data_IF_263689221947
#
_entry.id   IF_263689221947
#
_cell.length_a   1.000
_cell.length_b   1.000
_cell.length_c   1.000
_cell.angle_alpha   90.00
_cell.angle_beta   90.00
_cell.angle_gamma   90.00
#
_symmetry.space_group_name_H-M   'P 1'
#
loop_
_entity.id
_entity.type
_entity.pdbx_description
1 polymer ?
2 non-polymer ?
3 water ?
#
# COMPACT_ATOMS: atom_id res chain seq x y z
N UNK A 9 -2.87 -21.09 11.83
CA UNK A 9 -3.77 -22.02 11.09
C UNK A 9 -5.11 -21.31 10.97
N UNK A 10 -5.89 -21.65 9.97
CA UNK A 10 -7.21 -21.05 9.74
C UNK A 10 -8.28 -22.12 9.85
N UNK A 11 -9.47 -21.76 10.29
CA UNK A 11 -10.64 -22.66 10.26
C UNK A 11 -11.65 -22.00 9.30
N UNK A 12 -12.06 -22.71 8.25
CA UNK A 12 -13.06 -22.23 7.27
C UNK A 12 -14.27 -23.16 7.34
N UNK A 13 -15.44 -22.60 7.62
CA UNK A 13 -16.69 -23.38 7.75
C UNK A 13 -17.88 -22.49 7.44
N UNK A 14 -19.08 -23.04 7.55
CA UNK A 14 -20.32 -22.26 7.41
C UNK A 14 -21.09 -22.35 8.73
N UNK A 15 -21.78 -21.28 9.10
CA UNK A 15 -22.56 -21.24 10.35
C UNK A 15 -23.97 -21.78 10.06
N UNK A 16 -24.89 -21.65 11.02
CA UNK A 16 -26.25 -22.19 10.90
C UNK A 16 -27.08 -21.44 9.86
N UNK A 17 -26.66 -20.24 9.47
CA UNK A 17 -27.34 -19.45 8.41
C UNK A 17 -26.68 -19.77 7.06
N UNK A 18 -25.71 -20.67 7.02
CA UNK A 18 -25.01 -21.06 5.78
C UNK A 18 -23.95 -20.04 5.38
N UNK A 19 -23.62 -19.13 6.29
CA UNK A 19 -22.66 -18.02 6.02
C UNK A 19 -21.24 -18.52 6.30
N UNK A 20 -20.31 -18.23 5.40
CA UNK A 20 -18.89 -18.60 5.57
C UNK A 20 -18.32 -17.89 6.80
N UNK A 21 -17.63 -18.65 7.64
CA UNK A 21 -16.93 -18.12 8.83
C UNK A 21 -15.45 -18.51 8.66
N UNK A 22 -14.53 -17.55 8.77
CA UNK A 22 -13.07 -17.80 8.75
C UNK A 22 -12.53 -17.28 10.09
N UNK A 23 -11.94 -18.14 10.90
CA UNK A 23 -11.34 -17.73 12.20
C UNK A 23 -12.36 -16.95 13.03
N UNK A 24 -13.59 -17.43 13.12
CA UNK A 24 -14.62 -16.84 13.99
C UNK A 24 -15.34 -15.65 13.38
N UNK A 25 -14.93 -15.21 12.18
CA UNK A 25 -15.49 -14.00 11.55
C UNK A 25 -16.43 -14.43 10.42
N UNK A 26 -17.64 -13.88 10.41
CA UNK A 26 -18.65 -14.19 9.38
C UNK A 26 -18.48 -13.27 8.16
N UNK A 27 -18.67 -13.81 6.98
CA UNK A 27 -18.56 -13.09 5.69
C UNK A 27 -19.86 -13.32 4.92
N UNK A 28 -20.96 -12.66 5.31
CA UNK A 28 -22.25 -12.90 4.67
C UNK A 28 -22.34 -12.48 3.18
N UNK A 29 -21.37 -11.73 2.69
CA UNK A 29 -21.33 -11.29 1.26
C UNK A 29 -20.63 -12.33 0.39
N UNK A 30 -20.02 -13.35 0.99
CA UNK A 30 -19.17 -14.31 0.26
C UNK A 30 -19.94 -15.55 -0.22
N UNK A 31 -19.68 -15.97 -1.45
CA UNK A 31 -20.25 -17.22 -2.00
C UNK A 31 -19.31 -18.38 -1.62
N UNK A 32 -18.00 -18.24 -1.91
CA UNK A 32 -16.99 -19.26 -1.58
C UNK A 32 -15.69 -18.60 -1.09
N UNK A 33 -14.90 -19.31 -0.30
CA UNK A 33 -13.54 -18.86 0.06
C UNK A 33 -12.65 -19.28 -1.11
N UNK A 34 -11.78 -18.40 -1.59
CA UNK A 34 -10.78 -18.72 -2.65
C UNK A 34 -9.45 -19.08 -1.98
N UNK A 35 -8.97 -18.21 -1.11
CA UNK A 35 -7.67 -18.43 -0.44
C UNK A 35 -7.63 -17.76 0.92
N UNK A 36 -7.06 -18.42 1.90
CA UNK A 36 -6.84 -17.84 3.22
C UNK A 36 -5.59 -16.96 3.18
N UNK A 37 -5.40 -16.16 4.21
CA UNK A 37 -4.23 -15.26 4.32
C UNK A 37 -2.95 -16.09 4.21
N UNK A 38 -2.90 -17.21 4.88
CA UNK A 38 -1.65 -18.01 4.92
C UNK A 38 -1.31 -18.48 3.50
N UNK A 39 -2.29 -18.91 2.74
CA UNK A 39 -2.09 -19.40 1.34
C UNK A 39 -1.64 -18.23 0.46
N UNK A 40 -2.29 -17.09 0.63
CA UNK A 40 -1.99 -15.88 -0.17
C UNK A 40 -0.53 -15.47 0.10
N UNK A 41 -0.18 -15.33 1.37
CA UNK A 41 1.17 -14.83 1.75
C UNK A 41 2.25 -15.82 1.26
N UNK A 42 1.99 -17.11 1.39
CA UNK A 42 2.95 -18.15 0.93
C UNK A 42 3.11 -18.00 -0.58
N UNK A 43 2.02 -17.76 -1.29
CA UNK A 43 2.05 -17.61 -2.76
C UNK A 43 2.84 -16.36 -3.16
N UNK A 44 2.63 -15.26 -2.46
CA UNK A 44 3.32 -13.98 -2.80
C UNK A 44 4.82 -14.17 -2.57
N UNK A 45 5.19 -14.76 -1.44
CA UNK A 45 6.63 -14.91 -1.09
C UNK A 45 7.32 -15.81 -2.15
N UNK A 46 6.65 -16.85 -2.59
CA UNK A 46 7.20 -17.76 -3.63
C UNK A 46 7.46 -16.96 -4.93
N UNK A 47 6.52 -16.13 -5.36
CA UNK A 47 6.72 -15.28 -6.58
C UNK A 47 7.84 -14.26 -6.31
N UNK A 48 7.93 -13.74 -5.11
CA UNK A 48 8.98 -12.77 -4.76
C UNK A 48 10.35 -13.42 -5.04
N UNK A 49 10.49 -14.68 -4.66
CA UNK A 49 11.75 -15.43 -4.89
C UNK A 49 11.99 -15.57 -6.41
N UNK A 50 10.96 -15.90 -7.16
CA UNK A 50 11.05 -16.01 -8.64
C UNK A 50 11.51 -14.67 -9.23
N UNK A 51 10.91 -13.58 -8.77
CA UNK A 51 11.20 -12.22 -9.31
C UNK A 51 12.67 -11.89 -8.97
N UNK A 52 13.09 -12.13 -7.73
CA UNK A 52 14.46 -11.81 -7.29
C UNK A 52 15.46 -12.66 -8.09
N UNK A 53 15.16 -13.95 -8.23
CA UNK A 53 16.07 -14.86 -8.97
C UNK A 53 16.15 -14.41 -10.44
N UNK A 54 15.06 -13.89 -11.00
CA UNK A 54 15.02 -13.48 -12.42
C UNK A 54 15.81 -12.20 -12.65
N UNK A 55 15.65 -11.17 -11.79
CA UNK A 55 16.24 -9.82 -12.02
C UNK A 55 17.62 -9.66 -11.37
N UNK A 56 17.91 -10.42 -10.33
CA UNK A 56 19.18 -10.24 -9.58
C UNK A 56 20.39 -10.17 -10.53
N UNK A 57 20.54 -11.09 -11.51
CA UNK A 57 21.75 -11.10 -12.35
C UNK A 57 21.75 -10.13 -13.54
N UNK A 58 20.71 -9.33 -13.70
CA UNK A 58 20.54 -8.50 -14.91
C UNK A 58 21.19 -7.12 -14.72
N UNK A 59 21.51 -6.45 -15.82
CA UNK A 59 22.09 -5.10 -15.82
C UNK A 59 21.16 -4.22 -16.67
N UNK A 60 21.22 -2.92 -16.53
CA UNK A 60 20.40 -1.95 -17.30
C UNK A 60 21.09 -0.59 -17.25
N UNK A 61 20.45 0.45 -17.81
CA UNK A 61 21.14 1.77 -17.90
C UNK A 61 21.60 2.24 -16.53
N UNK A 62 22.83 2.77 -16.44
CA UNK A 62 23.40 3.37 -15.22
C UNK A 62 23.05 4.85 -15.21
N UNK A 63 22.12 5.29 -14.36
CA UNK A 63 21.74 6.71 -14.19
C UNK A 63 22.43 7.27 -12.95
N UNK A 64 23.03 6.41 -12.12
CA UNK A 64 23.76 6.81 -10.89
C UNK A 64 25.13 7.39 -11.24
N UNK A 65 25.90 6.70 -12.08
CA UNK A 65 27.19 7.21 -12.56
C UNK A 65 27.04 7.87 -13.93
N UNK A 66 25.82 8.03 -14.44
CA UNK A 66 25.55 8.57 -15.79
C UNK A 66 26.25 7.69 -16.82
N UNK A 67 26.65 6.47 -16.43
CA UNK A 67 27.47 5.58 -17.26
C UNK A 67 26.64 4.87 -18.29
N UNK A 68 27.15 3.78 -18.83
CA UNK A 68 26.44 3.04 -19.86
C UNK A 68 25.49 2.10 -19.15
N UNK A 69 25.97 0.93 -18.76
CA UNK A 69 25.13 -0.14 -18.17
C UNK A 69 25.77 -0.59 -16.87
N UNK A 70 24.95 -1.03 -15.91
CA UNK A 70 25.45 -1.52 -14.61
C UNK A 70 24.44 -2.50 -14.02
N UNK A 71 24.88 -3.40 -13.13
CA UNK A 71 23.96 -4.35 -12.54
C UNK A 71 22.80 -3.71 -11.76
N UNK A 72 21.69 -4.43 -11.69
CA UNK A 72 20.57 -4.00 -10.81
C UNK A 72 21.20 -3.88 -9.41
N UNK A 73 21.06 -2.72 -8.77
CA UNK A 73 21.67 -2.42 -7.47
C UNK A 73 20.87 -1.32 -6.77
N UNK A 74 21.22 -0.98 -5.56
CA UNK A 74 20.58 0.17 -4.89
C UNK A 74 20.90 1.44 -5.70
N UNK A 75 22.02 1.50 -6.38
CA UNK A 75 22.36 2.68 -7.22
C UNK A 75 21.44 2.71 -8.46
N UNK A 76 21.16 1.56 -9.07
CA UNK A 76 20.29 1.42 -10.27
C UNK A 76 19.24 0.35 -9.98
N UNK A 77 18.21 0.64 -9.17
CA UNK A 77 17.27 -0.42 -8.80
C UNK A 77 16.28 -0.88 -9.87
N UNK A 78 15.71 -2.05 -9.67
CA UNK A 78 14.59 -2.50 -10.49
C UNK A 78 13.50 -1.43 -10.32
N UNK A 79 12.81 -1.06 -11.39
CA UNK A 79 11.74 -0.05 -11.34
C UNK A 79 10.42 -0.80 -11.23
N UNK A 80 9.66 -0.61 -10.17
CA UNK A 80 8.32 -1.23 -9.99
C UNK A 80 7.26 -0.13 -10.12
N UNK A 81 6.27 -0.34 -10.98
CA UNK A 81 5.11 0.56 -11.12
C UNK A 81 3.92 -0.24 -10.59
N UNK A 82 3.37 0.18 -9.46
CA UNK A 82 2.21 -0.48 -8.82
C UNK A 82 0.93 0.23 -9.30
N UNK A 83 -0.10 -0.54 -9.62
CA UNK A 83 -1.36 -0.01 -10.19
C UNK A 83 -2.39 0.22 -9.06
N UNK A 84 -2.70 1.47 -8.80
CA UNK A 84 -3.67 1.83 -7.75
C UNK A 84 -5.08 1.67 -8.27
N UNK A 85 -6.04 1.44 -7.37
CA UNK A 85 -5.88 1.30 -5.90
C UNK A 85 -5.75 -0.17 -5.49
N UNK A 86 -6.24 -1.08 -6.31
CA UNK A 86 -6.32 -2.49 -5.91
C UNK A 86 -5.04 -3.16 -5.52
N UNK A 87 -3.91 -2.71 -6.05
CA UNK A 87 -2.62 -3.41 -5.82
C UNK A 87 -1.83 -2.91 -4.59
N UNK A 88 -2.31 -1.92 -3.83
CA UNK A 88 -1.45 -1.28 -2.79
C UNK A 88 -1.12 -2.23 -1.61
N UNK A 89 -2.08 -3.05 -1.19
CA UNK A 89 -1.84 -4.01 -0.06
C UNK A 89 -0.90 -5.11 -0.57
N UNK A 90 -1.21 -5.66 -1.73
CA UNK A 90 -0.35 -6.67 -2.39
C UNK A 90 1.07 -6.11 -2.54
N UNK A 91 1.18 -4.87 -2.99
CA UNK A 91 2.50 -4.24 -3.25
C UNK A 91 3.26 -4.11 -1.92
N UNK A 92 2.60 -3.62 -0.89
CA UNK A 92 3.22 -3.42 0.45
C UNK A 92 3.82 -4.77 0.93
N UNK A 93 3.08 -5.84 0.78
CA UNK A 93 3.58 -7.18 1.18
C UNK A 93 4.70 -7.68 0.24
N UNK A 94 4.49 -7.56 -1.07
CA UNK A 94 5.48 -8.05 -2.06
C UNK A 94 6.83 -7.35 -1.85
N UNK A 95 6.85 -6.04 -1.66
CA UNK A 95 8.14 -5.30 -1.59
C UNK A 95 8.93 -5.82 -0.37
N UNK A 96 8.24 -6.15 0.71
CA UNK A 96 8.92 -6.61 1.94
C UNK A 96 9.54 -8.00 1.69
N UNK A 97 8.84 -8.85 0.94
CA UNK A 97 9.39 -10.18 0.53
C UNK A 97 10.52 -9.98 -0.48
N UNK A 98 10.39 -9.02 -1.38
CA UNK A 98 11.48 -8.72 -2.36
C UNK A 98 12.72 -8.28 -1.57
N UNK A 99 12.54 -7.48 -0.54
CA UNK A 99 13.67 -7.08 0.33
C UNK A 99 14.23 -8.28 1.07
N UNK A 100 13.39 -9.18 1.54
CA UNK A 100 13.87 -10.41 2.22
C UNK A 100 14.84 -11.13 1.30
N UNK A 101 14.55 -11.16 -0.01
CA UNK A 101 15.37 -11.90 -1.01
C UNK A 101 16.47 -11.00 -1.57
N UNK A 102 16.62 -9.77 -1.06
CA UNK A 102 17.74 -8.90 -1.42
C UNK A 102 17.67 -8.29 -2.81
N UNK A 103 16.47 -8.09 -3.35
CA UNK A 103 16.29 -7.53 -4.71
C UNK A 103 16.25 -6.00 -4.60
N UNK A 104 17.23 -5.24 -5.13
CA UNK A 104 17.16 -3.79 -5.11
C UNK A 104 16.02 -3.30 -6.02
N UNK A 105 15.12 -2.49 -5.46
CA UNK A 105 13.96 -1.99 -6.23
C UNK A 105 13.40 -0.70 -5.65
N UNK A 106 12.67 0.04 -6.46
CA UNK A 106 11.96 1.27 -6.03
C UNK A 106 10.56 1.18 -6.62
N UNK A 107 9.59 1.83 -6.00
CA UNK A 107 8.16 1.73 -6.41
C UNK A 107 7.57 3.09 -6.71
N UNK A 108 6.86 3.23 -7.81
CA UNK A 108 6.03 4.43 -8.07
C UNK A 108 4.63 3.88 -8.41
N UNK A 109 3.65 4.77 -8.56
CA UNK A 109 2.26 4.37 -8.76
C UNK A 109 1.61 5.02 -9.97
N UNK A 110 0.73 4.30 -10.64
CA UNK A 110 -0.14 4.87 -11.68
C UNK A 110 -1.55 4.40 -11.34
N UNK A 111 -2.57 5.09 -11.84
CA UNK A 111 -3.97 4.65 -11.65
C UNK A 111 -4.69 4.79 -12.99
N UNK A 112 -5.44 3.77 -13.38
CA UNK A 112 -6.25 3.79 -14.63
C UNK A 112 -7.70 3.52 -14.26
N UNK A 113 -8.60 3.86 -15.16
CA UNK A 113 -10.04 3.62 -14.99
C UNK A 113 -10.68 3.50 -16.36
N UNK A 114 -11.90 2.99 -16.42
CA UNK A 114 -12.64 2.81 -17.68
C UNK A 114 -13.88 3.69 -17.68
N UNK A 115 -14.28 4.18 -18.84
CA UNK A 115 -15.52 4.94 -19.04
C UNK A 115 -16.33 4.21 -20.13
N UNK A 123 -13.88 1.79 -22.32
CA UNK A 123 -12.66 2.44 -22.85
C UNK A 123 -11.76 2.92 -21.68
N UNK A 124 -10.45 2.87 -21.82
CA UNK A 124 -9.50 3.14 -20.69
C UNK A 124 -8.98 4.58 -20.71
N UNK A 125 -8.70 5.14 -19.54
CA UNK A 125 -8.13 6.50 -19.39
C UNK A 125 -7.22 6.52 -18.15
N UNK A 126 -6.12 7.29 -18.20
CA UNK A 126 -5.17 7.43 -17.07
C UNK A 126 -5.76 8.36 -16.00
N UNK A 127 -5.88 7.95 -14.75
CA UNK A 127 -6.37 8.81 -13.65
C UNK A 127 -5.19 9.49 -12.99
N UNK A 128 -4.08 8.77 -12.85
CA UNK A 128 -2.88 9.29 -12.16
C UNK A 128 -1.64 8.76 -12.86
N UNK A 129 -0.71 9.64 -13.19
CA UNK A 129 0.52 9.28 -13.91
C UNK A 129 1.63 8.93 -12.91
N UNK A 130 2.60 8.15 -13.32
CA UNK A 130 3.81 7.92 -12.51
C UNK A 130 4.62 9.23 -12.49
N UNK A 131 5.47 9.43 -11.51
CA UNK A 131 6.31 10.65 -11.38
C UNK A 131 7.77 10.34 -11.76
N UNK A 132 8.12 9.07 -11.92
CA UNK A 132 9.49 8.67 -12.34
C UNK A 132 9.70 9.18 -13.78
N UNK A 133 10.87 9.75 -14.08
CA UNK A 133 11.12 10.41 -15.40
C UNK A 133 12.39 9.90 -16.09
N UNK A 134 13.04 8.84 -15.59
CA UNK A 134 14.30 8.31 -16.14
C UNK A 134 14.22 6.79 -16.27
N UNK A 135 13.23 6.26 -16.98
CA UNK A 135 12.99 4.79 -17.15
C UNK A 135 13.53 4.24 -18.48
N UNK A 136 14.05 5.09 -19.35
CA UNK A 136 14.60 4.65 -20.65
C UNK A 136 15.75 3.68 -20.35
N UNK A 137 15.73 2.51 -20.94
CA UNK A 137 16.81 1.52 -20.79
C UNK A 137 16.81 0.86 -19.43
N UNK A 138 15.72 0.95 -18.70
CA UNK A 138 15.59 0.31 -17.37
C UNK A 138 14.66 -0.90 -17.41
N UNK A 139 14.90 -1.89 -16.56
CA UNK A 139 13.98 -3.02 -16.35
C UNK A 139 12.79 -2.49 -15.54
N UNK A 140 11.57 -2.69 -16.05
CA UNK A 140 10.33 -2.17 -15.39
C UNK A 140 9.41 -3.36 -15.13
N UNK A 141 8.93 -3.49 -13.91
CA UNK A 141 7.98 -4.54 -13.51
C UNK A 141 6.68 -3.85 -13.08
N UNK A 142 5.56 -4.26 -13.66
CA UNK A 142 4.23 -3.73 -13.27
C UNK A 142 3.71 -4.67 -12.18
N UNK A 143 3.24 -4.15 -11.05
CA UNK A 143 2.54 -4.96 -10.02
C UNK A 143 1.05 -4.61 -10.14
N UNK A 144 0.19 -5.58 -10.41
CA UNK A 144 -1.27 -5.38 -10.62
C UNK A 144 -2.05 -6.39 -9.78
N UNK A 145 -3.29 -6.08 -9.41
CA UNK A 145 -4.11 -6.94 -8.53
C UNK A 145 -4.60 -8.19 -9.29
N UNK A 146 -5.19 -8.00 -10.46
CA UNK A 146 -5.78 -9.14 -11.20
C UNK A 146 -5.78 -8.90 -12.70
N UNK A 147 -5.58 -9.97 -13.47
CA UNK A 147 -5.78 -9.95 -14.92
C UNK A 147 -7.09 -10.72 -15.11
N UNK A 148 -8.09 -10.11 -15.73
CA UNK A 148 -9.42 -10.71 -15.96
C UNK A 148 -9.64 -10.72 -17.49
N UNK A 149 -10.22 -9.67 -18.07
CA UNK A 149 -10.36 -9.54 -19.55
C UNK A 149 -8.98 -9.32 -20.19
N UNK A 150 -8.08 -8.65 -19.47
CA UNK A 150 -6.73 -8.31 -19.98
C UNK A 150 -6.66 -6.92 -20.56
N UNK A 151 -7.77 -6.22 -20.64
CA UNK A 151 -7.82 -4.91 -21.35
C UNK A 151 -7.09 -3.84 -20.54
N UNK A 152 -7.24 -3.87 -19.22
CA UNK A 152 -6.58 -2.85 -18.36
C UNK A 152 -5.05 -2.97 -18.54
N UNK A 153 -4.48 -4.16 -18.46
CA UNK A 153 -3.01 -4.33 -18.53
C UNK A 153 -2.50 -4.08 -19.97
N UNK A 154 -3.26 -4.47 -20.99
CA UNK A 154 -2.84 -4.18 -22.39
C UNK A 154 -2.69 -2.67 -22.54
N UNK A 155 -3.62 -1.89 -22.01
CA UNK A 155 -3.59 -0.40 -22.05
C UNK A 155 -2.33 0.08 -21.30
N UNK A 156 -2.12 -0.42 -20.09
CA UNK A 156 -0.99 0.04 -19.24
C UNK A 156 0.33 -0.32 -19.93
N UNK A 157 0.46 -1.54 -20.40
CA UNK A 157 1.74 -2.00 -21.01
C UNK A 157 2.03 -1.16 -22.27
N UNK A 158 1.02 -0.89 -23.08
CA UNK A 158 1.22 -0.14 -24.34
C UNK A 158 1.69 1.28 -23.99
N UNK A 159 1.09 1.88 -22.97
CA UNK A 159 1.39 3.27 -22.56
C UNK A 159 2.79 3.34 -21.96
N UNK A 160 3.11 2.44 -21.04
CA UNK A 160 4.44 2.46 -20.34
C UNK A 160 5.52 2.22 -21.42
N UNK A 161 5.28 1.28 -22.31
CA UNK A 161 6.28 0.93 -23.34
C UNK A 161 6.56 2.16 -24.23
N UNK A 162 5.53 2.85 -24.69
CA UNK A 162 5.75 3.95 -25.68
C UNK A 162 6.30 5.20 -24.97
N UNK A 163 5.82 5.49 -23.75
CA UNK A 163 6.16 6.76 -23.06
C UNK A 163 7.50 6.67 -22.31
N UNK A 164 7.91 5.49 -21.83
CA UNK A 164 9.12 5.32 -21.00
C UNK A 164 10.23 4.54 -21.74
N UNK A 165 9.88 3.78 -22.76
CA UNK A 165 10.88 3.02 -23.57
C UNK A 165 11.81 2.23 -22.64
N UNK A 166 11.27 1.38 -21.76
CA UNK A 166 12.11 0.59 -20.89
C UNK A 166 12.91 -0.49 -21.63
N UNK A 167 13.98 -0.98 -21.02
CA UNK A 167 14.80 -2.08 -21.59
C UNK A 167 13.89 -3.30 -21.69
N UNK A 168 13.22 -3.66 -20.60
CA UNK A 168 12.24 -4.77 -20.59
C UNK A 168 11.02 -4.33 -19.77
N UNK A 169 9.87 -4.90 -20.06
CA UNK A 169 8.60 -4.58 -19.35
C UNK A 169 7.90 -5.90 -19.06
N UNK A 170 7.72 -6.23 -17.79
CA UNK A 170 7.04 -7.47 -17.37
C UNK A 170 5.94 -7.12 -16.38
N UNK A 171 5.06 -8.08 -16.14
CA UNK A 171 3.90 -7.89 -15.24
C UNK A 171 3.87 -8.98 -14.20
N UNK A 172 3.63 -8.62 -12.96
CA UNK A 172 3.38 -9.60 -11.88
C UNK A 172 1.96 -9.31 -11.37
N UNK A 173 1.09 -10.30 -11.38
CA UNK A 173 -0.29 -10.15 -10.83
C UNK A 173 -0.44 -10.97 -9.55
N UNK A 174 -1.24 -10.47 -8.63
CA UNK A 174 -1.60 -11.25 -7.44
C UNK A 174 -2.49 -12.39 -7.95
N UNK A 175 -3.47 -12.06 -8.80
CA UNK A 175 -4.45 -13.06 -9.26
C UNK A 175 -4.59 -13.13 -10.77
N UNK A 176 -4.80 -14.33 -11.28
CA UNK A 176 -5.11 -14.57 -12.69
C UNK A 176 -6.50 -15.21 -12.70
N UNK A 177 -7.46 -14.61 -13.40
CA UNK A 177 -8.80 -15.20 -13.63
C UNK A 177 -8.75 -15.70 -15.08
N UNK A 178 -8.30 -16.95 -15.33
CA UNK A 178 -8.06 -17.38 -16.71
C UNK A 178 -9.25 -17.26 -17.67
N UNK A 179 -10.42 -17.60 -17.19
CA UNK A 179 -11.63 -17.63 -18.03
C UNK A 179 -12.20 -16.27 -18.36
N UNK A 180 -11.69 -15.20 -17.78
CA UNK A 180 -12.16 -13.86 -18.12
C UNK A 180 -11.54 -13.24 -19.37
N UNK A 181 -10.51 -13.85 -19.96
CA UNK A 181 -9.73 -13.18 -21.04
C UNK A 181 -10.55 -12.85 -22.28
N UNK A 182 -10.39 -11.64 -22.79
CA UNK A 182 -11.00 -11.16 -24.05
C UNK A 182 -9.87 -10.68 -24.97
N UNK A 183 -8.69 -10.35 -24.43
CA UNK A 183 -7.48 -9.97 -25.21
C UNK A 183 -6.31 -10.75 -24.64
N UNK A 184 -5.35 -11.13 -25.50
CA UNK A 184 -4.20 -11.95 -25.09
C UNK A 184 -3.46 -11.19 -23.98
N UNK A 185 -3.24 -11.83 -22.85
CA UNK A 185 -2.49 -11.20 -21.73
C UNK A 185 -2.13 -12.31 -20.75
N UNK A 186 -0.88 -12.73 -20.69
CA UNK A 186 -0.43 -13.70 -19.68
C UNK A 186 0.70 -13.02 -18.89
N UNK A 187 0.42 -12.55 -17.66
CA UNK A 187 1.47 -11.98 -16.86
C UNK A 187 2.66 -12.93 -16.70
N UNK A 188 3.84 -12.36 -16.55
CA UNK A 188 5.12 -13.10 -16.44
C UNK A 188 5.12 -13.83 -15.09
N UNK A 189 4.56 -13.20 -14.07
CA UNK A 189 4.49 -13.77 -12.72
C UNK A 189 3.04 -13.74 -12.21
N UNK A 190 2.57 -14.84 -11.65
CA UNK A 190 1.18 -14.98 -11.15
C UNK A 190 1.25 -15.65 -9.77
N UNK A 191 0.74 -15.00 -8.73
CA UNK A 191 0.78 -15.55 -7.37
C UNK A 191 -0.34 -16.59 -7.19
N UNK A 192 -1.55 -16.29 -7.63
CA UNK A 192 -2.74 -17.14 -7.37
C UNK A 192 -3.62 -17.23 -8.61
N UNK A 193 -4.34 -18.32 -8.78
CA UNK A 193 -5.33 -18.47 -9.87
C UNK A 193 -6.69 -18.44 -9.17
N UNK A 194 -7.65 -17.69 -9.69
CA UNK A 194 -8.98 -17.55 -9.05
C UNK A 194 -10.05 -18.12 -10.00
N UNK A 195 -11.20 -18.52 -9.45
CA UNK A 195 -12.30 -18.99 -10.30
C UNK A 195 -12.87 -17.85 -11.15
N UNK A 196 -13.67 -18.19 -12.15
CA UNK A 196 -14.28 -17.23 -13.09
C UNK A 196 -15.48 -16.61 -12.39
N UNK A 197 -15.23 -15.85 -11.33
CA UNK A 197 -16.27 -15.23 -10.51
C UNK A 197 -15.70 -13.90 -10.01
N UNK A 198 -16.55 -13.02 -9.53
CA UNK A 198 -16.10 -11.73 -8.97
C UNK A 198 -15.48 -11.98 -7.59
N UNK A 199 -14.20 -11.65 -7.44
CA UNK A 199 -13.47 -11.89 -6.17
C UNK A 199 -13.40 -10.62 -5.30
N UNK A 200 -13.36 -10.80 -4.00
CA UNK A 200 -13.31 -9.69 -3.03
C UNK A 200 -12.29 -10.05 -1.95
N UNK A 201 -11.78 -9.04 -1.26
CA UNK A 201 -10.79 -9.25 -0.20
C UNK A 201 -9.38 -8.97 -0.65
N UNK A 202 -8.49 -8.71 0.29
CA UNK A 202 -7.05 -8.50 0.03
C UNK A 202 -6.86 -7.55 -1.17
N UNK A 203 -7.51 -6.39 -1.11
CA UNK A 203 -7.38 -5.36 -2.16
C UNK A 203 -8.55 -5.34 -3.13
N UNK A 204 -9.25 -6.46 -3.29
CA UNK A 204 -10.39 -6.58 -4.22
C UNK A 204 -11.61 -5.96 -3.55
N UNK A 205 -12.35 -5.13 -4.28
CA UNK A 205 -13.42 -4.33 -3.68
C UNK A 205 -14.80 -4.45 -4.26
N UNK A 206 -15.78 -3.96 -3.53
CA UNK A 206 -17.13 -3.66 -4.05
C UNK A 206 -17.30 -2.19 -3.58
N UNK A 207 -17.16 -1.21 -4.46
CA UNK A 207 -17.24 0.25 -4.09
C UNK A 207 -16.36 0.52 -2.86
N UNK A 208 -15.12 0.05 -2.87
CA UNK A 208 -14.06 0.29 -1.84
C UNK A 208 -14.31 -0.50 -0.56
N UNK A 209 -15.39 -1.25 -0.46
CA UNK A 209 -15.59 -2.13 0.70
C UNK A 209 -14.87 -3.45 0.46
N UNK A 210 -14.49 -4.16 1.52
CA UNK A 210 -13.94 -5.54 1.51
C UNK A 210 -12.42 -5.60 1.22
N UNK A 211 -11.79 -4.47 0.88
CA UNK A 211 -10.34 -4.48 0.51
C UNK A 211 -9.50 -4.93 1.72
N UNK A 212 -9.95 -4.65 2.94
CA UNK A 212 -9.14 -4.91 4.17
C UNK A 212 -9.21 -6.38 4.63
N UNK A 213 -9.99 -7.21 3.95
CA UNK A 213 -10.09 -8.65 4.32
C UNK A 213 -8.71 -9.30 4.08
N UNK A 214 -8.34 -10.21 4.96
CA UNK A 214 -7.04 -10.90 4.91
C UNK A 214 -7.13 -12.11 3.98
N UNK A 215 -8.35 -12.47 3.60
CA UNK A 215 -8.63 -13.65 2.75
C UNK A 215 -9.34 -13.20 1.48
N UNK A 216 -9.32 -14.01 0.44
CA UNK A 216 -9.97 -13.70 -0.85
C UNK A 216 -11.20 -14.61 -0.96
N UNK A 217 -12.33 -14.05 -1.33
CA UNK A 217 -13.61 -14.77 -1.49
C UNK A 217 -14.24 -14.46 -2.85
N UNK A 218 -15.17 -15.30 -3.28
CA UNK A 218 -16.04 -14.99 -4.43
C UNK A 218 -17.21 -14.22 -3.81
N UNK A 219 -17.83 -13.33 -4.58
CA UNK A 219 -18.95 -12.49 -4.12
C UNK A 219 -20.31 -13.14 -4.45
N UNK A 220 -21.23 -13.16 -3.51
CA UNK A 220 -22.62 -13.60 -3.81
C UNK A 220 -23.12 -12.66 -4.90
N UNK A 221 -23.74 -13.16 -5.99
CA UNK A 221 -24.09 -12.27 -7.09
C UNK A 221 -25.03 -11.11 -6.72
N UNK A 222 -25.89 -11.30 -5.72
CA UNK A 222 -26.81 -10.22 -5.31
C UNK A 222 -26.16 -9.07 -4.55
N UNK A 223 -24.92 -9.22 -4.10
CA UNK A 223 -24.21 -8.19 -3.26
C UNK A 223 -23.48 -7.13 -4.11
N UNK A 224 -23.37 -7.34 -5.41
CA UNK A 224 -22.55 -6.46 -6.28
C UNK A 224 -23.06 -5.00 -6.29
N UNK A 225 -24.35 -4.78 -6.07
CA UNK A 225 -24.97 -3.43 -6.12
C UNK A 225 -25.46 -3.02 -4.72
N UNK A 226 -24.81 -3.51 -3.66
CA UNK A 226 -25.23 -3.22 -2.27
C UNK A 226 -24.90 -1.77 -1.89
N UNK A 227 -23.85 -1.17 -2.45
CA UNK A 227 -23.39 0.20 -2.11
C UNK A 227 -23.42 1.07 -3.35
N UNK A 228 -24.61 1.49 -3.82
CA UNK A 228 -24.72 2.23 -5.07
C UNK A 228 -24.25 3.70 -5.02
N UNK A 229 -24.16 4.30 -3.83
CA UNK A 229 -23.79 5.73 -3.68
C UNK A 229 -22.30 5.97 -3.94
N UNK A 230 -21.98 6.94 -4.79
CA UNK A 230 -20.57 7.34 -5.08
C UNK A 230 -19.96 7.87 -3.78
N UNK A 231 -18.70 7.57 -3.53
CA UNK A 231 -18.00 8.02 -2.30
C UNK A 231 -17.44 9.44 -2.49
N UNK B 9 11.17 -13.04 18.77
CA UNK B 9 12.48 -12.48 19.20
C UNK B 9 13.28 -12.19 17.91
N UNK B 10 13.73 -10.97 17.75
CA UNK B 10 14.64 -10.60 16.63
C UNK B 10 16.05 -10.74 17.18
N UNK B 11 17.02 -11.12 16.36
CA UNK B 11 18.45 -11.19 16.75
C UNK B 11 19.10 -9.91 16.22
N UNK B 12 19.64 -9.07 17.09
CA UNK B 12 20.26 -7.78 16.72
C UNK B 12 21.72 -7.81 17.17
N UNK B 13 22.63 -7.63 16.24
CA UNK B 13 24.09 -7.69 16.50
C UNK B 13 24.82 -6.73 15.59
N UNK B 14 26.14 -6.70 15.70
CA UNK B 14 26.98 -5.92 14.77
C UNK B 14 28.03 -6.89 14.22
N UNK B 15 28.36 -6.80 12.96
CA UNK B 15 29.40 -7.66 12.32
C UNK B 15 30.78 -7.03 12.53
N UNK B 16 31.82 -7.65 12.01
CA UNK B 16 33.22 -7.19 12.21
C UNK B 16 33.44 -5.80 11.58
N UNK B 17 32.59 -5.39 10.64
CA UNK B 17 32.67 -4.06 9.99
C UNK B 17 31.93 -3.02 10.85
N UNK B 18 31.37 -3.40 11.99
CA UNK B 18 30.60 -2.51 12.88
C UNK B 18 29.20 -2.26 12.37
N UNK B 19 28.74 -3.05 11.39
CA UNK B 19 27.43 -2.83 10.73
C UNK B 19 26.34 -3.58 11.50
N UNK B 20 25.17 -2.95 11.67
CA UNK B 20 24.03 -3.55 12.37
C UNK B 20 23.52 -4.73 11.54
N UNK B 21 23.26 -5.85 12.20
CA UNK B 21 22.70 -7.06 11.56
C UNK B 21 21.42 -7.39 12.32
N UNK B 22 20.27 -7.47 11.63
CA UNK B 22 18.98 -7.89 12.24
C UNK B 22 18.55 -9.17 11.54
N UNK B 23 18.38 -10.25 12.29
CA UNK B 23 17.97 -11.57 11.72
C UNK B 23 18.86 -11.92 10.53
N UNK B 24 20.17 -11.71 10.65
CA UNK B 24 21.14 -12.16 9.62
C UNK B 24 21.35 -11.19 8.48
N UNK B 25 20.58 -10.10 8.44
CA UNK B 25 20.66 -9.11 7.35
C UNK B 25 21.42 -7.89 7.83
N UNK B 26 22.39 -7.45 7.03
CA UNK B 26 23.24 -6.29 7.36
C UNK B 26 22.60 -5.00 6.86
N UNK B 27 22.71 -3.92 7.63
CA UNK B 27 22.18 -2.57 7.28
C UNK B 27 23.32 -1.55 7.36
N UNK B 28 24.21 -1.52 6.35
CA UNK B 28 25.37 -0.63 6.38
C UNK B 28 25.03 0.88 6.35
N UNK B 29 23.81 1.23 5.94
CA UNK B 29 23.37 2.64 5.85
C UNK B 29 22.85 3.10 7.22
N UNK B 30 22.66 2.19 8.17
CA UNK B 30 22.00 2.52 9.45
C UNK B 30 23.00 2.91 10.53
N UNK B 31 22.62 3.88 11.36
CA UNK B 31 23.41 4.29 12.55
C UNK B 31 22.91 3.46 13.73
N UNK B 32 21.60 3.45 13.99
CA UNK B 32 21.03 2.69 15.14
C UNK B 32 19.69 2.04 14.77
N UNK B 33 19.31 0.98 15.47
CA UNK B 33 17.98 0.38 15.30
C UNK B 33 17.01 1.23 16.15
N UNK B 34 15.86 1.59 15.62
CA UNK B 34 14.80 2.34 16.35
C UNK B 34 13.73 1.33 16.79
N UNK B 35 13.20 0.53 15.86
CA UNK B 35 12.11 -0.41 16.19
C UNK B 35 12.14 -1.63 15.27
N UNK B 36 11.97 -2.80 15.85
CA UNK B 36 11.85 -4.07 15.10
C UNK B 36 10.42 -4.17 14.53
N UNK B 37 10.25 -5.06 13.57
CA UNK B 37 8.93 -5.31 12.96
C UNK B 37 7.91 -5.68 14.04
N UNK B 38 8.32 -6.52 14.97
CA UNK B 38 7.41 -7.03 16.02
C UNK B 38 6.88 -5.84 16.83
N UNK B 39 7.77 -4.91 17.18
CA UNK B 39 7.38 -3.72 17.99
C UNK B 39 6.49 -2.81 17.13
N UNK B 40 6.86 -2.64 15.87
CA UNK B 40 6.09 -1.73 14.97
C UNK B 40 4.66 -2.28 14.83
N UNK B 41 4.54 -3.56 14.54
CA UNK B 41 3.22 -4.17 14.25
C UNK B 41 2.34 -4.10 15.50
N UNK B 42 2.92 -4.41 16.65
CA UNK B 42 2.16 -4.36 17.92
C UNK B 42 1.67 -2.93 18.17
N UNK B 43 2.48 -1.92 17.85
CA UNK B 43 2.12 -0.50 18.07
C UNK B 43 1.00 -0.07 17.11
N UNK B 44 1.06 -0.55 15.87
CA UNK B 44 0.03 -0.20 14.86
C UNK B 44 -1.31 -0.84 15.30
N UNK B 45 -1.26 -2.11 15.68
CA UNK B 45 -2.50 -2.84 16.08
C UNK B 45 -3.12 -2.16 17.31
N UNK B 46 -2.31 -1.68 18.23
CA UNK B 46 -2.82 -1.01 19.44
C UNK B 46 -3.58 0.26 19.03
N UNK B 47 -3.02 1.03 18.11
CA UNK B 47 -3.65 2.29 17.65
C UNK B 47 -4.90 1.94 16.81
N UNK B 48 -4.85 0.87 16.03
CA UNK B 48 -6.02 0.42 15.27
C UNK B 48 -7.21 0.22 16.24
N UNK B 49 -6.95 -0.37 17.40
CA UNK B 49 -8.01 -0.64 18.40
C UNK B 49 -8.51 0.70 18.96
N UNK B 50 -7.61 1.63 19.20
CA UNK B 50 -7.98 2.99 19.65
C UNK B 50 -8.87 3.67 18.61
N UNK B 51 -8.50 3.55 17.34
CA UNK B 51 -9.23 4.20 16.22
C UNK B 51 -10.62 3.56 16.14
N UNK B 52 -10.68 2.25 16.12
CA UNK B 52 -11.97 1.53 16.01
C UNK B 52 -12.87 1.88 17.21
N UNK B 53 -12.29 1.91 18.40
CA UNK B 53 -13.08 2.19 19.63
C UNK B 53 -13.63 3.62 19.58
N UNK B 54 -12.86 4.55 19.03
CA UNK B 54 -13.25 5.98 18.97
C UNK B 54 -14.33 6.24 17.92
N UNK B 55 -14.23 5.62 16.75
CA UNK B 55 -15.12 5.94 15.61
C UNK B 55 -16.41 5.11 15.57
N UNK B 56 -16.35 3.86 16.02
CA UNK B 56 -17.53 2.98 15.88
C UNK B 56 -18.78 3.62 16.55
N UNK B 57 -18.66 4.34 17.68
CA UNK B 57 -19.85 4.99 18.28
C UNK B 57 -20.39 6.22 17.54
N UNK B 58 -19.70 6.72 16.54
CA UNK B 58 -20.04 8.03 15.92
C UNK B 58 -21.00 7.89 14.74
N UNK B 59 -21.60 9.01 14.37
CA UNK B 59 -22.56 9.11 13.26
C UNK B 59 -22.15 10.29 12.39
N UNK B 60 -22.60 10.30 11.15
CA UNK B 60 -22.24 11.37 10.20
C UNK B 60 -23.25 11.35 9.03
N UNK B 61 -23.04 12.16 8.02
CA UNK B 61 -24.04 12.32 6.94
C UNK B 61 -24.35 10.97 6.30
N UNK B 62 -25.64 10.66 6.13
CA UNK B 62 -26.11 9.44 5.44
C UNK B 62 -26.15 9.71 3.94
N UNK B 63 -25.26 9.13 3.13
CA UNK B 63 -25.28 9.26 1.66
C UNK B 63 -25.80 7.97 1.03
N UNK B 64 -25.99 6.92 1.83
CA UNK B 64 -26.54 5.62 1.35
C UNK B 64 -28.06 5.71 1.25
N UNK B 65 -28.72 6.24 2.28
CA UNK B 65 -30.19 6.26 2.37
C UNK B 65 -30.81 7.65 2.28
N UNK B 66 -30.11 8.64 1.76
CA UNK B 66 -30.72 9.98 1.56
C UNK B 66 -30.96 10.76 2.85
N UNK B 67 -29.94 10.89 3.69
CA UNK B 67 -30.02 11.75 4.89
C UNK B 67 -30.76 11.14 6.04
N UNK B 68 -30.64 11.73 7.22
CA UNK B 68 -29.76 12.88 7.51
C UNK B 68 -28.45 12.39 8.09
N UNK B 69 -28.45 11.95 9.36
CA UNK B 69 -27.24 11.46 10.08
C UNK B 69 -27.46 9.99 10.43
N UNK B 70 -26.44 9.15 10.29
CA UNK B 70 -26.54 7.72 10.55
C UNK B 70 -25.21 7.21 11.09
N UNK B 71 -25.20 6.08 11.80
CA UNK B 71 -23.96 5.59 12.39
C UNK B 71 -22.92 5.20 11.35
N UNK B 72 -21.65 5.30 11.71
CA UNK B 72 -20.56 4.78 10.86
C UNK B 72 -20.96 3.32 10.60
N UNK B 73 -20.91 2.87 9.35
CA UNK B 73 -21.36 1.53 8.95
C UNK B 73 -20.76 1.20 7.58
N UNK B 74 -20.94 -0.02 7.14
CA UNK B 74 -20.51 -0.37 5.77
C UNK B 74 -21.31 0.47 4.76
N UNK B 75 -22.52 0.92 5.07
CA UNK B 75 -23.31 1.82 4.18
C UNK B 75 -22.70 3.24 4.19
N UNK B 76 -22.24 3.71 5.36
CA UNK B 76 -21.64 5.06 5.54
C UNK B 76 -20.32 4.88 6.30
N UNK B 77 -19.27 4.38 5.64
CA UNK B 77 -18.04 4.10 6.34
C UNK B 77 -17.20 5.32 6.74
N UNK B 78 -16.31 5.12 7.69
CA UNK B 78 -15.30 6.14 8.00
C UNK B 78 -14.54 6.40 6.70
N UNK B 79 -14.23 7.64 6.39
CA UNK B 79 -13.42 7.97 5.19
C UNK B 79 -11.97 8.11 5.64
N UNK B 80 -11.09 7.33 5.02
CA UNK B 80 -9.65 7.41 5.32
C UNK B 80 -8.94 7.98 4.07
N UNK B 81 -8.10 8.97 4.26
CA UNK B 81 -7.25 9.55 3.18
C UNK B 81 -5.80 9.18 3.53
N UNK B 82 -5.14 8.37 2.71
CA UNK B 82 -3.73 7.96 2.88
C UNK B 82 -2.87 8.89 2.01
N UNK B 83 -1.77 9.37 2.56
CA UNK B 83 -0.85 10.30 1.86
C UNK B 83 0.21 9.47 1.12
N UNK B 84 0.13 9.44 -0.20
CA UNK B 84 1.14 8.77 -1.02
C UNK B 84 2.35 9.71 -1.20
N UNK B 85 3.54 9.12 -1.40
CA UNK B 85 3.78 7.64 -1.43
C UNK B 85 4.15 7.09 -0.04
N UNK B 86 4.57 7.93 0.89
CA UNK B 86 5.18 7.43 2.14
C UNK B 86 4.34 6.56 3.04
N UNK B 87 3.03 6.72 3.06
CA UNK B 87 2.16 5.99 4.01
C UNK B 87 1.57 4.69 3.43
N UNK B 88 1.93 4.25 2.24
CA UNK B 88 1.22 3.12 1.59
C UNK B 88 1.38 1.78 2.35
N UNK B 89 2.58 1.50 2.86
CA UNK B 89 2.84 0.22 3.58
C UNK B 89 2.13 0.31 4.96
N UNK B 90 2.29 1.43 5.65
CA UNK B 90 1.62 1.66 6.96
C UNK B 90 0.11 1.51 6.78
N UNK B 91 -0.43 2.11 5.73
CA UNK B 91 -1.88 2.06 5.44
C UNK B 91 -2.31 0.61 5.20
N UNK B 92 -1.57 -0.12 4.40
CA UNK B 92 -1.92 -1.53 4.06
C UNK B 92 -2.02 -2.34 5.38
N UNK B 93 -1.11 -2.10 6.30
CA UNK B 93 -1.11 -2.86 7.59
C UNK B 93 -2.23 -2.35 8.51
N UNK B 94 -2.39 -1.04 8.59
CA UNK B 94 -3.40 -0.43 9.48
C UNK B 94 -4.82 -0.87 9.07
N UNK B 95 -5.15 -0.84 7.78
CA UNK B 95 -6.55 -1.12 7.35
C UNK B 95 -6.89 -2.57 7.72
N UNK B 96 -5.92 -3.46 7.67
CA UNK B 96 -6.19 -4.88 7.99
C UNK B 96 -6.45 -5.01 9.51
N UNK B 97 -5.73 -4.26 10.32
CA UNK B 97 -5.99 -4.23 11.79
C UNK B 97 -7.37 -3.57 12.05
N UNK B 98 -7.70 -2.52 11.31
CA UNK B 98 -9.01 -1.85 11.48
C UNK B 98 -10.12 -2.86 11.15
N UNK B 99 -9.91 -3.67 10.10
CA UNK B 99 -10.88 -4.72 9.75
C UNK B 99 -10.99 -5.75 10.88
N UNK B 100 -9.86 -6.10 11.47
CA UNK B 100 -9.86 -7.05 12.60
C UNK B 100 -10.75 -6.53 13.74
N UNK B 101 -10.72 -5.23 13.98
CA UNK B 101 -11.48 -4.59 15.09
C UNK B 101 -12.89 -4.19 14.62
N UNK B 102 -13.24 -4.48 13.37
CA UNK B 102 -14.62 -4.29 12.89
C UNK B 102 -15.01 -2.86 12.58
N UNK B 103 -14.05 -2.02 12.25
CA UNK B 103 -14.33 -0.59 11.93
C UNK B 103 -14.68 -0.48 10.45
N UNK B 104 -15.92 -0.09 10.07
CA UNK B 104 -16.26 0.12 8.67
C UNK B 104 -15.47 1.33 8.15
N UNK B 105 -14.74 1.14 7.06
CA UNK B 105 -13.93 2.22 6.50
C UNK B 105 -13.63 2.00 5.01
N UNK B 106 -13.31 3.08 4.32
CA UNK B 106 -12.88 3.03 2.90
C UNK B 106 -11.66 3.96 2.80
N UNK B 107 -10.79 3.72 1.83
CA UNK B 107 -9.52 4.45 1.70
C UNK B 107 -9.42 5.10 0.35
N UNK B 108 -9.09 6.37 0.31
CA UNK B 108 -8.73 7.07 -0.93
C UNK B 108 -7.30 7.61 -0.69
N UNK B 109 -6.63 8.03 -1.74
CA UNK B 109 -5.25 8.53 -1.65
C UNK B 109 -5.09 9.94 -2.19
N UNK B 110 -4.20 10.72 -1.57
CA UNK B 110 -3.76 11.99 -2.16
C UNK B 110 -2.24 11.88 -2.21
N UNK B 111 -1.60 12.48 -3.20
CA UNK B 111 -0.15 12.44 -3.33
C UNK B 111 0.40 13.86 -3.24
N UNK B 112 1.37 14.06 -2.35
CA UNK B 112 2.06 15.36 -2.20
C UNK B 112 3.55 15.10 -2.42
N UNK B 113 4.30 16.11 -2.81
CA UNK B 113 5.76 15.99 -2.99
C UNK B 113 6.47 17.23 -2.48
N UNK B 114 7.79 17.11 -2.23
CA UNK B 114 8.67 18.24 -1.80
C UNK B 114 9.87 18.32 -2.75
N UNK B 125 3.93 20.73 -3.33
CA UNK B 125 3.01 20.54 -4.48
C UNK B 125 2.03 19.38 -4.28
N UNK B 126 0.78 19.51 -4.70
CA UNK B 126 -0.18 18.39 -4.71
C UNK B 126 0.02 17.74 -6.09
N UNK B 127 0.38 16.46 -6.15
CA UNK B 127 0.65 15.72 -7.43
C UNK B 127 -0.59 14.93 -7.86
N UNK B 128 -1.36 14.41 -6.91
CA UNK B 128 -2.59 13.65 -7.23
C UNK B 128 -3.67 13.98 -6.20
N UNK B 129 -4.86 14.30 -6.70
CA UNK B 129 -6.00 14.68 -5.84
C UNK B 129 -6.79 13.43 -5.43
N UNK B 130 -7.58 13.53 -4.39
CA UNK B 130 -8.50 12.45 -4.02
C UNK B 130 -9.55 12.32 -5.13
N UNK B 131 -10.15 11.15 -5.26
CA UNK B 131 -11.25 10.90 -6.25
C UNK B 131 -12.60 10.90 -5.55
N UNK B 132 -12.63 10.72 -4.23
CA UNK B 132 -13.90 10.75 -3.44
C UNK B 132 -14.50 12.15 -3.54
N UNK B 133 -15.81 12.26 -3.76
CA UNK B 133 -16.50 13.56 -4.01
C UNK B 133 -17.69 13.79 -3.07
N UNK B 134 -17.90 12.97 -2.04
CA UNK B 134 -19.06 13.10 -1.12
C UNK B 134 -18.58 13.02 0.34
N UNK B 135 -17.60 13.82 0.70
CA UNK B 135 -17.02 13.79 2.08
C UNK B 135 -17.65 14.88 2.99
N UNK B 136 -18.52 15.72 2.43
CA UNK B 136 -19.18 16.79 3.23
C UNK B 136 -19.93 16.13 4.40
N UNK B 137 -19.67 16.56 5.63
CA UNK B 137 -20.40 16.05 6.81
C UNK B 137 -19.98 14.64 7.18
N UNK B 138 -18.85 14.17 6.66
CA UNK B 138 -18.32 12.83 6.99
C UNK B 138 -17.17 12.93 7.96
N UNK B 139 -16.99 11.92 8.80
CA UNK B 139 -15.79 11.77 9.63
C UNK B 139 -14.67 11.34 8.68
N UNK B 140 -13.56 12.04 8.68
CA UNK B 140 -12.40 11.77 7.79
C UNK B 140 -11.12 11.63 8.65
N UNK B 141 -10.36 10.57 8.43
CA UNK B 141 -9.10 10.30 9.16
C UNK B 141 -7.98 10.30 8.13
N UNK B 142 -6.94 11.07 8.36
CA UNK B 142 -5.75 11.08 7.49
C UNK B 142 -4.76 10.06 8.06
N UNK B 143 -4.19 9.18 7.21
CA UNK B 143 -3.10 8.28 7.62
C UNK B 143 -1.81 8.83 6.97
N UNK B 144 -0.82 9.17 7.78
CA UNK B 144 0.45 9.78 7.32
C UNK B 144 1.62 9.02 7.97
N UNK B 145 2.79 9.07 7.35
CA UNK B 145 3.97 8.29 7.83
C UNK B 145 4.58 8.92 9.09
N UNK B 146 4.86 10.21 9.03
CA UNK B 146 5.57 10.87 10.16
C UNK B 146 5.21 12.35 10.25
N UNK B 147 5.15 12.87 11.46
CA UNK B 147 5.02 14.33 11.70
C UNK B 147 6.41 14.73 12.25
N UNK B 148 7.10 15.63 11.56
CA UNK B 148 8.46 16.08 11.93
C UNK B 148 8.36 17.60 12.16
N UNK B 149 8.49 18.42 11.12
CA UNK B 149 8.30 19.88 11.22
C UNK B 149 6.82 20.22 11.46
N UNK B 150 5.91 19.41 10.92
CA UNK B 150 4.47 19.68 10.99
C UNK B 150 3.94 20.42 9.77
N UNK B 151 4.81 20.93 8.91
CA UNK B 151 4.37 21.79 7.77
C UNK B 151 3.59 20.96 6.74
N UNK B 152 4.02 19.73 6.49
CA UNK B 152 3.37 18.87 5.45
C UNK B 152 1.90 18.65 5.89
N UNK B 153 1.70 18.28 7.15
CA UNK B 153 0.32 17.96 7.60
C UNK B 153 -0.52 19.24 7.73
N UNK B 154 0.09 20.38 8.08
CA UNK B 154 -0.71 21.64 8.13
C UNK B 154 -1.24 21.92 6.71
N UNK B 155 -0.42 21.67 5.69
CA UNK B 155 -0.79 21.90 4.27
C UNK B 155 -1.93 20.95 3.88
N UNK B 156 -1.79 19.68 4.23
CA UNK B 156 -2.80 18.65 3.85
C UNK B 156 -4.12 18.93 4.57
N UNK B 157 -4.07 19.21 5.86
CA UNK B 157 -5.29 19.38 6.67
C UNK B 157 -6.09 20.57 6.13
N UNK B 158 -5.41 21.67 5.85
CA UNK B 158 -6.07 22.88 5.33
C UNK B 158 -6.73 22.58 3.97
N UNK B 159 -6.03 21.87 3.10
CA UNK B 159 -6.56 21.53 1.77
C UNK B 159 -7.80 20.63 1.90
N UNK B 160 -7.68 19.60 2.73
CA UNK B 160 -8.78 18.61 2.89
C UNK B 160 -9.97 19.33 3.53
N UNK B 161 -9.77 20.19 4.51
CA UNK B 161 -10.91 20.84 5.20
C UNK B 161 -11.64 21.75 4.18
N UNK B 162 -10.91 22.49 3.38
CA UNK B 162 -11.53 23.51 2.48
C UNK B 162 -12.26 22.84 1.31
N UNK B 163 -11.68 21.82 0.73
CA UNK B 163 -12.26 21.11 -0.42
C UNK B 163 -13.43 20.22 -0.01
N UNK B 164 -13.34 19.53 1.13
CA UNK B 164 -14.33 18.46 1.49
C UNK B 164 -15.30 18.82 2.61
N UNK B 165 -15.01 19.84 3.41
CA UNK B 165 -15.88 20.26 4.54
C UNK B 165 -16.34 19.05 5.39
N UNK B 166 -15.40 18.26 5.94
CA UNK B 166 -15.79 17.10 6.71
C UNK B 166 -16.42 17.49 8.06
N UNK B 167 -17.20 16.59 8.64
CA UNK B 167 -17.78 16.79 9.99
C UNK B 167 -16.61 16.93 10.96
N UNK B 168 -15.69 15.98 10.90
CA UNK B 168 -14.46 16.02 11.70
C UNK B 168 -13.28 15.57 10.83
N UNK B 169 -12.09 16.06 11.16
CA UNK B 169 -10.84 15.71 10.43
C UNK B 169 -9.77 15.41 11.49
N UNK B 170 -9.28 14.19 11.53
CA UNK B 170 -8.22 13.79 12.47
C UNK B 170 -7.06 13.18 11.69
N UNK B 171 -5.94 13.01 12.37
CA UNK B 171 -4.71 12.47 11.76
C UNK B 171 -4.17 11.34 12.63
N UNK B 172 -3.80 10.24 12.00
CA UNK B 172 -3.08 9.15 12.66
C UNK B 172 -1.73 9.07 11.94
N UNK B 173 -0.64 9.15 12.68
CA UNK B 173 0.71 9.00 12.09
C UNK B 173 1.34 7.70 12.60
N UNK B 174 2.16 7.09 11.78
CA UNK B 174 2.95 5.94 12.27
C UNK B 174 3.97 6.49 13.28
N UNK B 175 4.67 7.57 12.93
CA UNK B 175 5.78 8.08 13.75
C UNK B 175 5.61 9.56 14.10
N UNK B 176 6.00 9.91 15.33
CA UNK B 176 6.05 11.31 15.79
C UNK B 176 7.52 11.60 16.13
N UNK B 177 8.13 12.61 15.52
CA UNK B 177 9.47 13.11 15.88
C UNK B 177 9.20 14.45 16.59
N UNK B 178 8.93 14.44 17.91
CA UNK B 178 8.51 15.68 18.59
C UNK B 178 9.58 16.80 18.57
N UNK B 179 10.84 16.43 18.52
CA UNK B 179 11.95 17.41 18.56
C UNK B 179 12.17 18.15 17.25
N UNK B 180 11.44 17.82 16.19
CA UNK B 180 11.60 18.48 14.88
C UNK B 180 10.57 19.56 14.59
N UNK B 181 9.61 19.79 15.47
CA UNK B 181 8.49 20.70 15.16
C UNK B 181 8.92 22.12 14.84
N UNK B 182 8.38 22.72 13.78
CA UNK B 182 8.58 24.15 13.43
C UNK B 182 7.21 24.86 13.52
N UNK B 183 6.09 24.14 13.41
CA UNK B 183 4.72 24.70 13.49
C UNK B 183 3.90 23.76 14.39
N UNK B 184 2.83 24.26 14.97
CA UNK B 184 1.98 23.45 15.87
C UNK B 184 1.31 22.35 15.03
N UNK B 185 1.52 21.10 15.41
CA UNK B 185 0.86 19.95 14.75
C UNK B 185 0.91 18.79 15.74
N UNK B 186 -0.22 18.43 16.32
CA UNK B 186 -0.31 17.30 17.28
C UNK B 186 -1.28 16.26 16.69
N UNK B 187 -0.79 15.16 16.10
CA UNK B 187 -1.70 14.16 15.60
C UNK B 187 -2.59 13.59 16.70
N UNK B 188 -3.78 13.15 16.32
CA UNK B 188 -4.76 12.58 17.28
C UNK B 188 -4.34 11.17 17.69
N UNK B 189 -3.74 10.43 16.77
CA UNK B 189 -3.29 9.04 17.01
C UNK B 189 -1.82 8.92 16.58
N UNK B 190 -0.98 8.34 17.44
CA UNK B 190 0.48 8.17 17.19
C UNK B 190 0.84 6.73 17.54
N UNK B 191 1.43 5.99 16.61
CA UNK B 191 1.82 4.59 16.85
C UNK B 191 3.15 4.57 17.63
N UNK B 192 4.15 5.32 17.18
CA UNK B 192 5.53 5.24 17.73
C UNK B 192 6.18 6.63 17.79
N UNK B 193 7.10 6.82 18.72
CA UNK B 193 7.91 8.06 18.83
C UNK B 193 9.31 7.69 18.31
N UNK B 194 9.90 8.53 17.47
CA UNK B 194 11.24 8.28 16.86
C UNK B 194 12.23 9.27 17.44
N UNK B 195 13.53 8.92 17.46
CA UNK B 195 14.53 9.86 17.90
C UNK B 195 14.62 11.06 16.94
N UNK B 196 15.34 12.09 17.36
CA UNK B 196 15.47 13.34 16.58
C UNK B 196 16.56 13.10 15.54
N UNK B 197 16.32 12.16 14.64
CA UNK B 197 17.29 11.75 13.62
C UNK B 197 16.52 11.38 12.36
N UNK B 198 17.20 11.28 11.23
CA UNK B 198 16.57 10.90 9.97
C UNK B 198 16.29 9.39 10.04
N UNK B 199 15.04 8.99 9.95
CA UNK B 199 14.66 7.54 10.05
C UNK B 199 14.46 6.91 8.67
N UNK B 200 14.77 5.64 8.57
CA UNK B 200 14.62 4.88 7.31
C UNK B 200 13.97 3.54 7.63
N UNK B 201 13.37 2.92 6.64
CA UNK B 201 12.71 1.62 6.82
C UNK B 201 11.22 1.76 7.01
N UNK B 202 10.50 0.67 6.82
CA UNK B 202 9.02 0.64 7.00
C UNK B 202 8.39 1.89 6.41
N UNK B 203 8.61 2.11 5.12
CA UNK B 203 8.01 3.23 4.38
C UNK B 203 8.92 4.45 4.28
N UNK B 204 9.86 4.60 5.20
CA UNK B 204 10.75 5.80 5.29
C UNK B 204 11.88 5.61 4.28
N UNK B 205 12.17 6.63 3.48
CA UNK B 205 13.06 6.47 2.32
C UNK B 205 14.28 7.38 2.24
N UNK B 206 15.20 7.03 1.35
CA UNK B 206 16.26 7.96 0.87
C UNK B 206 16.11 7.82 -0.65
N UNK B 207 15.44 8.76 -1.31
CA UNK B 207 15.19 8.71 -2.77
C UNK B 207 14.58 7.34 -3.13
N UNK B 208 13.54 6.94 -2.41
CA UNK B 208 12.74 5.70 -2.66
C UNK B 208 13.45 4.41 -2.23
N UNK B 209 14.69 4.50 -1.79
CA UNK B 209 15.38 3.33 -1.23
C UNK B 209 15.01 3.12 0.24
N UNK B 210 15.07 1.88 0.73
CA UNK B 210 14.93 1.51 2.17
C UNK B 210 13.48 1.36 2.64
N UNK B 211 12.50 1.70 1.81
CA UNK B 211 11.08 1.65 2.25
C UNK B 211 10.67 0.22 2.60
N UNK B 212 11.26 -0.80 1.97
CA UNK B 212 10.84 -2.23 2.13
C UNK B 212 11.39 -2.88 3.40
N UNK B 213 12.23 -2.19 4.15
CA UNK B 213 12.78 -2.75 5.41
C UNK B 213 11.62 -2.98 6.39
N UNK B 214 11.65 -4.09 7.11
CA UNK B 214 10.60 -4.45 8.08
C UNK B 214 10.84 -3.74 9.40
N UNK B 215 12.01 -3.11 9.56
CA UNK B 215 12.41 -2.41 10.80
C UNK B 215 12.70 -0.94 10.49
N UNK B 216 12.66 -0.10 11.52
CA UNK B 216 12.97 1.34 11.37
C UNK B 216 14.35 1.57 11.98
N UNK B 217 15.20 2.28 11.26
CA UNK B 217 16.57 2.61 11.70
C UNK B 217 16.79 4.12 11.57
N UNK B 218 17.82 4.61 12.22
CA UNK B 218 18.28 5.99 12.00
C UNK B 218 19.30 5.85 10.87
N UNK B 219 19.44 6.88 10.05
CA UNK B 219 20.35 6.87 8.88
C UNK B 219 21.71 7.44 9.31
N UNK B 220 22.80 6.84 8.83
CA UNK B 220 24.14 7.40 9.11
C UNK B 220 24.18 8.81 8.54
N UNK B 221 24.80 9.76 9.26
CA UNK B 221 24.82 11.14 8.83
C UNK B 221 25.45 11.32 7.45
N UNK B 222 24.85 12.16 6.62
CA UNK B 222 25.37 12.48 5.27
C UNK B 222 24.91 11.48 4.23
N UNK B 223 24.29 10.36 4.64
CA UNK B 223 23.93 9.26 3.69
C UNK B 223 22.64 9.64 2.96
N UNK B 224 21.98 10.73 3.32
CA UNK B 224 20.74 11.21 2.66
C UNK B 224 21.05 11.70 1.24
N UNK B 225 22.32 11.86 0.88
CA UNK B 225 22.77 12.31 -0.47
C UNK B 225 23.39 11.13 -1.23
N UNK B 226 23.16 9.89 -0.82
CA UNK B 226 23.78 8.68 -1.41
C UNK B 226 23.31 8.46 -2.86
N UNK B 227 22.06 8.80 -3.19
CA UNK B 227 21.44 8.54 -4.52
C UNK B 227 20.99 9.86 -5.13
N UNK B 228 21.90 10.67 -5.71
CA UNK B 228 21.51 12.01 -6.19
C UNK B 228 20.67 12.00 -7.47
N UNK B 229 20.72 10.92 -8.24
CA UNK B 229 20.05 10.86 -9.57
C UNK B 229 18.53 10.81 -9.42
N UNK B 230 17.83 11.68 -10.13
CA UNK B 230 16.35 11.67 -10.12
C UNK B 230 15.90 10.36 -10.78
N UNK B 231 14.90 9.70 -10.22
CA UNK B 231 14.37 8.41 -10.76
C UNK B 231 13.42 8.70 -11.92
#
# INVERSE_FOLDING_TARGET
MISSQQAMVHVVSRNAEGVIVVDGKAYPMAEELVATESVIQRSIKAVAKQIADFYRPLSHRDTHGGGGVAPISDENPLIIISVLKGSYIFTADMVRYLGDYGLPHVVDFLRVASYRGTSSTNKMQLLAETQFKALRGKHVLILEDIVDSGKTLRYILDKVQREHQPATLKVCVLADKPGGRRVTMQPDFVCLTVPNKYVIGYGFEVNDRFRCFRHIFTLRPGEARRYPAHL
MISSQQAMVHVVSRNAEGVIVVDGKAYPMAEELVATESVIQRSIKAVAKQIADFYRPLSHRDTHGGGGVAPISDENPLIIISVLKGSYIFTADMVRYLGDYGLPHVVDFLRVASYRGTSSTNKMQLLAETQFKALRGKHVLILEDIVDSGKTLRYILDKVQREHQPATLKVCVLADKPGGRRVTMQPDFVCLTVPNKYVIGYGFEVNDRFRCFRHIFTLRPGEARRYPAHL
#
